data_IF_024164904443
#
_entry.id   IF_024164904443
#
_cell.length_a   1.000
_cell.length_b   1.000
_cell.length_c   1.000
_cell.angle_alpha   90.00
_cell.angle_beta   90.00
_cell.angle_gamma   90.00
#
_symmetry.space_group_name_H-M   'P 1'
#
loop_
_entity.id
_entity.type
_entity.pdbx_description
1 polymer ?
#
# COMPACT_ATOMS: atom_id res chain seq x y z
N UNK A 1 -26.16 9.81 8.59
CA UNK A 1 -25.58 11.21 7.75
C UNK A 1 -23.93 11.41 8.30
N UNK A 2 -22.87 11.25 7.70
CA UNK A 2 -21.81 11.49 8.14
C UNK A 2 -21.38 12.95 8.95
N UNK A 3 -21.78 13.31 9.73
CA UNK A 3 -21.51 14.69 10.76
C UNK A 3 -19.89 14.69 10.64
N UNK A 4 -18.99 13.99 10.14
CA UNK A 4 -17.43 14.61 9.94
C UNK A 4 -17.09 15.57 8.71
N UNK A 5 -18.02 14.89 7.66
CA UNK A 5 -18.48 15.68 6.71
C UNK A 5 -18.90 17.10 6.62
N UNK A 6 -19.85 17.07 7.68
CA UNK A 6 -20.87 18.33 7.73
C UNK A 6 -20.01 19.32 8.56
N UNK A 7 -18.97 18.69 9.60
CA UNK A 7 -17.86 19.55 10.34
C UNK A 7 -16.97 19.68 9.58
N UNK A 8 -16.28 18.98 8.40
CA UNK A 8 -15.04 19.59 7.48
C UNK A 8 -15.66 20.70 6.86
N UNK A 9 -16.72 20.51 6.26
CA UNK A 9 -17.36 21.86 5.37
C UNK A 9 -17.90 23.01 5.92
N UNK A 10 -18.22 22.86 7.27
CA UNK A 10 -18.48 24.20 8.19
C UNK A 10 -17.21 24.55 8.21
N UNK A 11 -16.03 23.86 9.19
CA UNK A 11 -14.69 24.31 9.03
C UNK A 11 -14.13 25.35 7.93
N UNK A 12 -14.18 24.60 6.94
CA UNK A 12 -13.34 24.94 5.14
C UNK A 12 -14.16 26.30 5.06
N UNK A 13 -15.40 26.75 5.65
CA UNK A 13 -16.05 28.13 5.06
C UNK A 13 -17.02 27.51 4.20
N UNK A 14 -17.66 26.73 4.24
CA UNK A 14 -19.42 26.32 3.82
C UNK A 14 -18.82 25.36 1.71
N UNK A 15 -19.76 24.61 1.45
CA UNK A 15 -19.15 23.71 0.42
C UNK A 15 -18.69 23.94 -1.02
N UNK A 16 -18.90 25.21 -1.31
CA UNK A 16 -17.97 25.92 -2.49
C UNK A 16 -16.16 26.08 -2.11
N UNK A 17 -15.85 26.22 -1.09
CA UNK A 17 -14.30 26.13 -0.36
C UNK A 17 -13.98 25.06 0.05
N UNK A 18 -14.83 24.05 0.55
CA UNK A 18 -14.48 22.54 0.48
C UNK A 18 -14.45 21.95 -0.47
N UNK A 19 -15.07 22.40 -1.87
CA UNK A 19 -14.54 21.73 -3.28
C UNK A 19 -13.76 22.26 -3.91
N UNK A 20 -13.57 23.39 -3.87
CA UNK A 20 -12.40 24.19 -4.47
C UNK A 20 -10.81 23.57 -3.33
N UNK A 21 -11.01 23.08 -2.16
CA UNK A 21 -9.88 22.84 -1.35
C UNK A 21 -9.71 21.21 -1.43
N UNK A 22 -10.85 20.58 -2.13
CA UNK A 22 -10.29 18.78 -2.94
C UNK A 22 -9.97 18.75 -4.41
N UNK A 23 -10.14 20.00 -4.93
CA UNK A 23 -9.66 20.02 -6.42
C UNK A 23 -8.49 20.40 -6.14
N UNK A 24 -8.05 21.10 -5.41
CA UNK A 24 -6.42 21.98 -5.52
C UNK A 24 -5.80 20.54 -4.58
N UNK A 25 -5.94 19.58 -3.84
CA UNK A 25 -5.26 18.81 -3.10
C UNK A 25 -4.22 17.89 -4.46
N UNK A 26 -2.94 17.93 -3.80
CA UNK A 26 -1.69 17.71 -5.09
C UNK A 26 -1.82 16.31 -4.75
N UNK A 27 -0.92 15.50 -5.58
CA UNK A 27 -0.78 13.76 -5.73
C UNK A 27 0.36 13.66 -5.64
N UNK A 28 0.05 12.23 -5.13
CA UNK A 28 1.06 11.87 -4.90
C UNK A 28 1.44 10.13 -5.32
N UNK A 29 2.01 9.85 -6.64
CA UNK A 29 2.01 8.17 -6.98
C UNK A 29 3.56 7.94 -6.09
N UNK A 30 3.15 6.87 -5.62
CA UNK A 30 4.30 5.83 -4.74
C UNK A 30 3.91 4.62 -5.15
N UNK A 31 5.05 3.33 -4.69
CA UNK A 31 5.41 2.14 -5.53
C UNK A 31 5.68 1.52 -4.15
N UNK A 32 5.29 0.25 -3.37
CA UNK A 32 6.12 -0.45 -2.42
C UNK A 32 6.91 -1.70 -3.14
N UNK A 33 7.80 -1.34 -2.70
CA UNK A 33 9.31 -2.68 -3.48
C UNK A 33 10.08 -3.23 -2.23
N UNK A 34 10.46 -4.37 -2.47
CA UNK A 34 11.21 -5.26 -2.02
C UNK A 34 10.56 -6.51 -1.63
N UNK A 35 11.52 -7.63 -1.54
CA UNK A 35 11.53 -9.22 -1.43
C UNK A 35 10.18 -9.49 -1.01
N UNK A 36 9.93 -10.75 -1.51
CA UNK A 36 8.83 -11.63 -1.17
C UNK A 36 9.21 -11.92 0.48
N UNK A 37 7.56 -11.60 1.20
CA UNK A 37 7.51 -11.87 2.42
C UNK A 37 7.50 -10.56 3.29
N UNK A 38 8.40 -9.28 2.55
CA UNK A 38 9.00 -8.25 3.24
C UNK A 38 7.52 -7.22 3.75
N UNK A 39 6.37 -7.88 3.69
CA UNK A 39 4.92 -7.20 4.19
C UNK A 39 4.39 -5.91 3.46
N UNK A 40 4.92 -6.07 2.12
CA UNK A 40 4.27 -4.56 1.08
C UNK A 40 2.76 -4.74 1.08
N UNK A 41 2.39 -6.13 0.48
CA UNK A 41 0.77 -5.35 0.74
C UNK A 41 0.03 -5.56 2.08
N UNK A 42 0.70 -6.04 3.35
CA UNK A 42 0.21 -5.83 4.60
C UNK A 42 0.27 -4.49 4.77
N UNK A 43 1.60 -3.54 5.00
CA UNK A 43 1.28 -2.15 4.31
C UNK A 43 0.51 -1.50 3.94
N UNK A 44 0.56 -1.87 2.53
CA UNK A 44 -1.18 -1.29 1.91
C UNK A 44 -1.88 -1.43 2.58
N UNK A 45 -2.54 -2.28 3.26
CA UNK A 45 -4.03 -3.01 3.44
C UNK A 45 -4.29 -2.01 5.13
N UNK A 46 -3.14 -1.80 5.68
CA UNK A 46 -2.95 -1.17 6.84
C UNK A 46 -3.23 0.13 6.86
N UNK A 47 -2.55 0.79 5.52
CA UNK A 47 -2.57 2.65 5.85
C UNK A 47 -4.21 2.59 5.06
N UNK A 48 -4.75 1.79 4.04
CA UNK A 48 -5.41 1.60 3.61
C UNK A 48 -7.03 1.64 4.83
N UNK A 49 -7.01 1.02 5.86
CA UNK A 49 -7.46 0.63 6.56
C UNK A 49 -7.37 1.80 7.80
N UNK A 50 -6.23 2.22 7.62
CA UNK A 50 -6.37 3.54 8.96
C UNK A 50 -7.00 5.01 7.97
N UNK A 51 -6.92 4.86 6.74
CA UNK A 51 -7.48 6.32 6.44
C UNK A 51 -8.68 6.27 6.33
N UNK A 52 -9.60 5.17 6.35
CA UNK A 52 -11.20 4.53 6.88
C UNK A 52 -11.73 5.26 4.85
N UNK A 53 -10.84 5.35 4.00
CA UNK A 53 -11.22 5.10 2.37
C UNK A 53 -11.90 4.09 1.90
N UNK A 54 -11.63 2.61 3.00
CA UNK A 54 -12.14 1.51 2.33
C UNK A 54 -13.81 1.51 2.66
N UNK A 55 -14.47 2.34 2.02
CA UNK A 55 -15.98 2.25 1.82
C UNK A 55 -16.47 0.91 2.92
N UNK A 56 -17.37 1.09 3.70
CA UNK A 56 -17.68 0.07 4.39
C UNK A 56 -18.14 -1.19 4.07
N UNK A 57 -18.90 -1.00 3.05
CA UNK A 57 -19.20 -2.16 2.43
C UNK A 57 -18.11 -3.09 1.88
N UNK A 58 -16.42 -2.93 1.27
CA UNK A 58 -16.01 -3.84 0.90
C UNK A 58 -15.47 -4.68 2.27
N UNK A 59 -15.04 -3.84 3.60
CA UNK A 59 -15.05 -4.53 4.86
C UNK A 59 -15.68 -5.72 5.15
N UNK A 60 -17.15 -5.55 4.98
CA UNK A 60 -18.03 -6.58 5.07
C UNK A 60 -17.65 -7.89 4.18
N UNK A 61 -17.60 -7.80 3.28
CA UNK A 61 -16.86 -8.82 2.40
C UNK A 61 -15.65 -9.78 2.68
N UNK A 62 -15.32 -8.82 3.42
CA UNK A 62 -13.20 -9.71 3.15
C UNK A 62 -13.66 -9.91 4.72
N UNK A 63 -14.72 -9.88 6.40
CA UNK A 63 -14.60 -10.76 7.37
C UNK A 63 -15.45 -11.84 6.82
N UNK A 64 -15.84 -12.17 6.06
CA UNK A 64 -16.65 -13.33 5.43
C UNK A 64 -15.50 -13.62 4.70
N UNK A 65 -14.53 -13.31 3.95
CA UNK A 65 -13.34 -14.13 2.71
C UNK A 65 -12.21 -14.74 3.76
N UNK A 66 -12.02 -13.73 5.00
CA UNK A 66 -11.02 -13.82 5.75
C UNK A 66 -11.29 -15.60 6.90
N UNK A 67 -12.64 -15.12 7.20
CA UNK A 67 -12.98 -16.45 7.33
C UNK A 67 -12.96 -18.36 7.30
N UNK A 68 -13.07 -17.17 5.32
CA UNK A 68 -12.87 -18.68 4.60
C UNK A 68 -11.48 -19.41 4.14
N UNK A 69 -10.85 -17.94 3.87
CA UNK A 69 -9.63 -18.50 2.99
C UNK A 69 -8.07 -17.76 3.82
N UNK A 70 -8.41 -17.21 5.11
CA UNK A 70 -7.41 -16.60 5.61
C UNK A 70 -6.47 -16.89 6.07
N UNK A 71 -4.98 -16.46 6.13
CA UNK A 71 -3.89 -17.28 6.54
C UNK A 71 -2.98 -17.33 7.58
N UNK A 72 -4.35 -16.15 8.76
CA UNK A 72 -3.92 -15.43 10.20
C UNK A 72 -5.26 -15.73 11.36
N UNK A 73 -6.24 -16.96 10.79
CA UNK A 73 -7.26 -17.58 11.55
C UNK A 73 -8.66 -16.11 11.63
N UNK A 74 -8.41 -15.92 12.74
CA UNK A 74 -9.62 -15.13 13.07
C UNK A 74 -9.35 -13.48 12.88
N UNK A 75 -8.16 -13.10 12.81
CA UNK A 75 -7.90 -11.69 12.16
C UNK A 75 -7.98 -11.44 10.78
N UNK A 76 -8.20 -10.24 10.69
CA UNK A 76 -8.38 -9.80 9.24
C UNK A 76 -7.09 -9.98 8.62
N UNK A 77 -6.89 -10.73 7.79
CA UNK A 77 -5.99 -10.86 6.68
C UNK A 77 -5.93 -9.40 5.46
N UNK A 78 -5.33 -8.07 6.03
CA UNK A 78 -5.42 -6.94 5.42
C UNK A 78 -4.70 -7.06 4.02
N UNK A 79 -3.51 -8.27 3.37
CA UNK A 79 -3.48 -8.57 2.39
C UNK A 79 -4.85 -8.99 1.28
N UNK A 80 -5.72 -9.78 1.68
CA UNK A 80 -6.89 -9.82 1.27
C UNK A 80 -7.29 -8.55 0.35
N UNK A 81 -7.65 -7.81 0.95
CA UNK A 81 -7.51 -6.40 0.32
C UNK A 81 -7.25 -6.15 -0.86
N UNK A 82 -5.41 -6.50 -1.02
CA UNK A 82 -4.68 -5.83 -1.94
C UNK A 82 -4.74 -7.33 -3.02
N UNK A 83 -4.74 -8.21 -3.01
CA UNK A 83 -4.78 -9.61 -3.59
C UNK A 83 -5.76 -9.48 -4.71
N UNK A 84 -5.93 -9.32 -5.86
CA UNK A 84 -6.97 -9.12 -6.99
C UNK A 84 -6.94 -10.51 -8.01
N UNK A 85 -5.80 -11.37 -8.01
CA UNK A 85 -5.46 -12.59 -8.72
C UNK A 85 -6.08 -13.66 -8.23
N UNK A 86 -6.99 -15.00 -8.25
CA UNK A 86 -6.65 -15.90 -7.69
C UNK A 86 -5.29 -16.89 -8.00
N UNK A 87 -4.68 -16.81 -8.92
CA UNK A 87 -3.32 -17.41 -8.69
C UNK A 87 -2.35 -16.46 -7.41
N UNK A 88 -2.90 -15.64 -7.44
CA UNK A 88 -2.03 -14.94 -6.10
C UNK A 88 -2.24 -15.36 -4.91
N UNK A 89 -3.61 -14.95 -4.93
CA UNK A 89 -4.04 -16.22 -3.64
C UNK A 89 -3.19 -17.68 -3.23
N UNK A 90 -3.60 -18.54 -4.38
CA UNK A 90 -3.04 -19.81 -4.56
C UNK A 90 -1.52 -19.70 -4.25
N UNK A 91 -0.83 -19.07 -4.79
CA UNK A 91 0.95 -18.72 -4.49
C UNK A 91 1.20 -17.98 -2.99
N UNK A 92 0.28 -17.21 -2.79
CA UNK A 92 0.79 -16.43 -1.53
C UNK A 92 1.74 -15.23 -2.03
N UNK A 93 1.97 -14.83 -3.48
CA UNK A 93 2.51 -13.78 -3.99
C UNK A 93 1.88 -12.87 -5.17
N UNK A 94 2.62 -11.43 -4.50
CA UNK A 94 1.67 -10.24 -5.70
C UNK A 94 2.63 -10.88 -6.79
N UNK A 95 1.45 -11.16 -8.01
CA UNK A 95 2.01 -11.49 -9.54
C UNK A 95 1.85 -10.01 -10.67
N UNK A 96 0.69 -9.19 -10.11
CA UNK A 96 0.79 -8.07 -11.08
C UNK A 96 0.58 -6.75 -10.46
N UNK A 97 0.81 -5.31 -11.15
CA UNK A 97 0.82 -4.47 -10.22
C UNK A 97 -0.46 -4.20 -10.29
N UNK A 98 -0.77 -3.81 -8.68
CA UNK A 98 -2.46 -3.70 -8.42
C UNK A 98 -2.15 -1.83 -7.57
N UNK A 99 -3.19 -1.05 -8.59
CA UNK A 99 -3.70 0.32 -7.83
C UNK A 99 -4.21 0.66 -6.85
N UNK A 100 -3.95 1.08 -5.33
CA UNK A 100 -5.02 1.95 -5.16
C UNK A 100 -5.06 3.13 -4.47
N UNK A 101 -6.15 4.07 -4.76
CA UNK A 101 -6.64 4.95 -4.18
C UNK A 101 -6.76 5.63 -2.91
N UNK A 102 -5.80 5.89 -2.19
CA UNK A 102 -6.52 6.84 -1.03
C UNK A 102 -5.91 8.58 -1.15
N UNK A 103 -6.70 9.03 0.48
CA UNK A 103 -6.51 10.59 0.23
C UNK A 103 -6.55 10.93 1.78
N UNK A 104 -5.94 11.64 2.23
CA UNK A 104 -5.74 12.42 3.40
C UNK A 104 -6.35 13.96 3.62
N UNK A 105 -6.58 14.45 4.86
CA UNK A 105 -7.13 15.83 4.47
C UNK A 105 -5.88 16.76 3.76
N UNK A 106 -4.84 16.27 3.79
CA UNK A 106 -3.81 17.38 2.94
C UNK A 106 -3.56 16.90 1.54
N UNK A 107 -3.46 15.84 1.46
CA UNK A 107 -3.00 15.31 -0.42
C UNK A 107 -3.77 13.60 -0.68
N UNK A 108 -4.12 13.67 -2.02
CA UNK A 108 -4.18 12.46 -2.59
C UNK A 108 -2.99 11.42 -3.32
N UNK A 109 -3.36 10.35 -3.23
CA UNK A 109 -2.19 9.17 -3.15
C UNK A 109 -2.91 8.18 -3.97
N UNK A 110 -1.84 7.57 -5.05
CA UNK A 110 -2.29 6.30 -5.79
C UNK A 110 -0.94 5.46 -5.12
N UNK A 111 -1.52 4.54 -5.00
CA UNK A 111 0.16 3.34 -4.47
C UNK A 111 -0.09 1.99 -5.61
N UNK A 112 1.01 2.24 -6.19
CA UNK A 112 1.26 1.00 -6.72
C UNK A 112 1.91 -0.61 -5.97
N UNK A 113 0.57 -1.51 -5.95
CA UNK A 113 1.75 -2.90 -5.21
C UNK A 113 2.37 -3.23 -6.00
N UNK A 114 3.71 -3.52 -6.10
CA UNK A 114 4.44 -4.41 -6.76
C UNK A 114 4.98 -5.72 -6.24
N UNK A 115 5.10 -6.76 -7.17
CA UNK A 115 5.22 -8.26 -7.18
C UNK A 115 7.08 -7.90 -6.33
N UNK A 116 7.08 -8.84 -5.11
CA UNK A 116 8.51 -9.09 -5.00
C UNK A 116 9.09 -10.16 -5.24
N UNK A 117 8.63 -10.96 -6.10
CA UNK A 117 9.30 -12.47 -6.69
C UNK A 117 10.21 -11.93 -8.08
N UNK A 118 11.52 -12.63 -8.10
CA UNK A 118 12.25 -12.33 -9.03
C UNK A 118 12.10 -12.30 -10.65
N UNK A 119 11.26 -13.06 -10.70
CA UNK A 119 10.65 -13.63 -11.95
C UNK A 119 9.65 -12.44 -12.43
N UNK A 120 9.06 -11.83 -11.36
CA UNK A 120 8.13 -10.81 -11.81
C UNK A 120 9.01 -8.80 -11.92
N UNK A 121 10.35 -9.09 -11.71
CA UNK A 121 10.70 -8.18 -11.79
C UNK A 121 10.41 -6.70 -12.56
N UNK A 122 10.06 -7.46 -14.00
CA UNK A 122 9.33 -6.51 -15.05
C UNK A 122 7.80 -5.76 -14.34
N UNK A 123 7.49 -6.59 -14.67
CA UNK A 123 5.84 -6.22 -13.68
C UNK A 123 5.81 -4.86 -12.69
N UNK A 124 6.95 -5.19 -11.52
CA UNK A 124 7.49 -4.15 -10.76
C UNK A 124 8.07 -3.15 -11.52
N UNK A 125 9.05 -3.10 -12.39
CA UNK A 125 9.32 -1.84 -13.31
C UNK A 125 8.49 -1.22 -13.77
N UNK A 126 7.53 -1.68 -14.47
CA UNK A 126 6.29 -1.45 -15.09
C UNK A 126 5.19 0.04 -14.00
N UNK A 127 5.56 -0.54 -12.92
CA UNK A 127 4.59 0.15 -11.72
C UNK A 127 5.32 0.75 -11.60
N UNK A 128 6.97 0.74 -11.35
CA UNK A 128 7.66 1.87 -10.65
C UNK A 128 7.80 3.26 -11.92
N UNK A 129 7.91 3.07 -13.12
CA UNK A 129 7.40 3.65 -14.05
C UNK A 129 6.77 5.10 -13.80
N UNK A 130 5.89 4.98 -12.99
CA UNK A 130 4.74 6.25 -13.18
C UNK A 130 4.60 6.92 -11.67
N UNK A 131 5.93 6.23 -10.78
CA UNK A 131 6.10 6.62 -9.51
C UNK A 131 7.00 7.83 -9.26
N UNK A 132 6.82 8.59 -8.30
CA UNK A 132 7.43 9.61 -7.87
C UNK A 132 8.22 9.30 -7.08
N UNK A 133 7.99 8.51 -6.08
CA UNK A 133 8.56 7.95 -4.73
C UNK A 133 8.66 6.55 -4.27
N UNK A 134 9.46 5.91 -4.06
CA UNK A 134 9.51 4.54 -3.68
C UNK A 134 9.63 4.07 -2.24
N UNK A 135 8.99 3.15 -1.55
CA UNK A 135 8.71 2.70 -0.29
C UNK A 135 9.40 1.52 -0.02
N UNK A 136 10.55 1.35 0.20
CA UNK A 136 11.62 -0.03 0.02
C UNK A 136 11.34 -0.40 1.45
N UNK A 137 10.54 -1.73 1.37
CA UNK A 137 10.06 -2.63 2.68
C UNK A 137 11.84 -3.82 2.54
N UNK A 138 11.86 -3.72 4.26
CA UNK A 138 13.01 -4.50 4.35
C UNK A 138 12.20 -5.69 5.97
N UNK A 139 12.28 -6.65 5.81
CA UNK A 139 12.11 -7.39 6.91
C UNK A 139 13.48 -7.40 7.92
N UNK A 140 13.10 -6.90 8.99
CA UNK A 140 14.19 -6.76 10.19
C UNK A 140 14.99 -8.17 10.20
N UNK A 141 14.92 -9.25 10.15
CA UNK A 141 15.68 -10.79 10.48
C UNK A 141 16.45 -10.77 9.06
N UNK A 142 16.01 -10.74 7.82
CA UNK A 142 16.37 -10.99 6.89
C UNK A 142 17.51 -9.76 6.36
N UNK A 143 17.46 -8.37 6.98
CA UNK A 143 18.07 -7.37 6.14
C UNK A 143 17.54 -7.49 4.90
N UNK A 144 18.87 -6.66 3.88
CA UNK A 144 19.27 -5.99 2.50
C UNK A 144 19.12 -7.48 1.75
N UNK A 145 18.36 -8.08 0.77
CA UNK A 145 18.56 -8.61 0.10
C UNK A 145 18.91 -8.20 -1.81
N UNK A 146 19.56 -9.45 -1.96
CA UNK A 146 19.47 -9.37 -3.87
C UNK A 146 18.43 -8.48 -4.51
N UNK A 147 16.70 -9.10 -4.01
CA UNK A 147 16.02 -8.01 -4.27
C UNK A 147 15.38 -6.88 -4.05
N UNK A 148 15.97 -6.02 -2.59
CA UNK A 148 15.88 -5.19 -2.44
C UNK A 148 16.86 -4.45 -3.11
N UNK A 149 18.24 -4.71 -3.60
CA UNK A 149 18.85 -3.97 -4.24
C UNK A 149 18.66 -3.84 -5.08
N UNK A 150 18.17 -4.87 -5.70
CA UNK A 150 17.58 -4.36 -7.69
C UNK A 150 16.67 -3.73 -7.69
N UNK A 151 15.53 -3.72 -6.89
CA UNK A 151 14.50 -2.86 -6.88
C UNK A 151 14.76 -1.57 -6.47
N UNK A 152 15.98 -1.35 -5.74
CA UNK A 152 16.91 0.02 -5.13
C UNK A 152 17.34 0.58 -6.32
N UNK A 153 17.61 0.35 -7.09
CA UNK A 153 18.28 0.14 -8.55
C UNK A 153 17.45 0.65 -9.40
N UNK A 154 16.93 -0.14 -9.83
CA UNK A 154 15.29 -0.26 -10.93
C UNK A 154 14.82 0.96 -10.60
N UNK A 155 14.01 1.35 -9.76
CA UNK A 155 13.68 2.37 -8.88
C UNK A 155 14.49 4.13 -9.36
N UNK A 156 15.58 4.15 -9.17
CA UNK A 156 16.49 5.21 -9.46
C UNK A 156 16.81 5.07 -10.46
N UNK A 157 16.99 3.79 -11.68
CA UNK A 157 16.99 3.90 -13.05
C UNK A 157 16.00 4.46 -13.76
N UNK A 158 14.83 4.42 -13.39
CA UNK A 158 13.46 5.20 -13.65
C UNK A 158 13.47 6.79 -13.62
N UNK A 159 14.08 6.96 -12.48
CA UNK A 159 14.37 8.47 -12.10
C UNK A 159 13.28 8.86 -11.32
N UNK A 160 13.04 7.78 -10.24
CA UNK A 160 12.77 7.75 -8.73
C UNK A 160 13.67 8.81 -7.78
N UNK A 161 13.47 9.79 -7.32
CA UNK A 161 14.23 10.51 -6.61
C UNK A 161 13.87 10.62 -5.33
N UNK A 162 12.92 9.94 -4.59
CA UNK A 162 12.56 9.50 -3.13
C UNK A 162 12.51 8.30 -3.26
N UNK A 163 13.02 7.07 -1.85
CA UNK A 163 13.12 6.15 -1.20
C UNK A 163 13.41 6.68 -0.60
N UNK A 164 11.83 6.03 0.70
CA UNK A 164 12.02 5.74 1.47
C UNK A 164 11.99 4.32 2.12
N UNK A 165 13.12 4.59 3.54
CA UNK A 165 13.41 2.37 4.00
C UNK A 165 12.15 2.52 5.28
N UNK A 166 11.34 1.25 4.31
CA UNK A 166 10.96 0.99 5.81
C UNK A 166 11.63 -0.41 6.02
N UNK A 167 11.46 -0.69 8.11
CA UNK A 167 12.23 -1.65 8.11
C UNK A 167 10.51 -2.20 8.71
N UNK A 168 10.82 -3.50 8.19
CA UNK A 168 9.49 -4.01 8.64
C UNK A 168 9.70 -5.67 9.87
N UNK A 169 8.41 -5.85 10.56
CA UNK A 169 8.63 -6.83 10.86
C UNK A 169 9.40 -6.93 12.47
N UNK A 170 9.58 -6.13 12.71
CA UNK A 170 10.63 -5.41 14.29
C UNK A 170 9.90 -5.75 15.37
N UNK A 171 8.72 -6.55 15.79
CA UNK A 171 8.24 -7.55 16.68
C UNK A 171 8.97 -8.25 16.88
N UNK A 172 9.53 -9.19 15.65
CA UNK A 172 10.07 -10.75 15.57
C UNK A 172 11.68 -10.50 16.22
N UNK A 173 12.01 -9.11 16.44
CA UNK A 173 13.53 -8.80 16.89
C UNK A 173 13.36 -7.87 17.69
N UNK A 174 12.13 -8.17 18.75
CA UNK A 174 11.79 -7.53 20.07
C UNK A 174 12.07 -6.01 20.27
N UNK A 175 12.03 -5.40 18.95
CA UNK A 175 12.51 -3.82 18.68
C UNK A 175 14.37 -3.70 19.09
N UNK A 176 15.02 -4.77 18.88
CA UNK A 176 16.73 -4.56 18.93
C UNK A 176 17.14 -3.53 18.15
N UNK A 177 17.32 -2.37 19.29
CA UNK A 177 18.09 -0.91 18.23
C UNK A 177 19.53 -1.50 18.19
#
# INVERSE_FOLDING_TARGET
>A
MNTALAQQIANEGGVEAWMIAQQHKSLLRFLTCGSVDDGKSTLIGRLLHDTRQIYEDQLSSLHNDSKRHGTQGEKLDLALLVDGLQAEREQGITIDVAYRYFSTEKRKFIIADTPGHEQYTRNMATGASTCELAILLIDARKGVLDQTRRHSFISTLLGIKHLVVAINKMDLVDYSE
#
